data_IF_331795183368
#
_entry.id   IF_331795183368
#
_cell.length_a   1.000
_cell.length_b   1.000
_cell.length_c   1.000
_cell.angle_alpha   90.00
_cell.angle_beta   90.00
_cell.angle_gamma   90.00
#
_symmetry.space_group_name_H-M   'P 1'
#
loop_
_entity.id
_entity.type
_entity.pdbx_description
1 polymer ?
#
# COMPACT_ATOMS: atom_id res chain seq x y z
N UNK A 1 -10.46 4.95 -17.55
CA UNK A 1 -10.00 5.54 -15.88
C UNK A 1 -9.68 4.28 -15.30
N UNK A 2 -8.92 4.08 -14.92
CA UNK A 2 -8.35 3.41 -13.40
C UNK A 2 -9.11 3.49 -12.10
N UNK A 3 -10.01 2.91 -11.77
CA UNK A 3 -10.26 3.42 -10.44
C UNK A 3 -9.15 3.05 -9.33
N UNK A 4 -9.13 3.91 -8.58
CA UNK A 4 -7.91 3.39 -7.66
C UNK A 4 -8.28 2.52 -6.56
N UNK A 5 -7.48 1.55 -6.34
CA UNK A 5 -8.11 0.74 -4.94
C UNK A 5 -7.88 1.31 -3.68
N UNK A 6 -8.92 1.90 -2.98
CA UNK A 6 -9.15 2.34 -1.80
C UNK A 6 -8.62 1.28 -1.00
N UNK A 7 -7.67 1.39 0.54
CA UNK A 7 -6.88 0.46 1.11
C UNK A 7 -6.95 2.03 2.66
N UNK A 8 -8.18 1.74 3.45
CA UNK A 8 -7.86 2.09 4.95
C UNK A 8 -6.63 1.29 5.10
N UNK A 9 -6.12 2.28 5.91
CA UNK A 9 -4.62 1.86 6.43
C UNK A 9 -5.12 1.67 8.05
N UNK A 10 -5.93 2.09 8.58
CA UNK A 10 -6.38 1.53 10.17
C UNK A 10 -7.58 0.65 10.33
N UNK A 11 -7.82 0.56 9.22
CA UNK A 11 -8.68 -1.01 9.26
C UNK A 11 -8.06 -2.11 9.06
N UNK A 12 -7.79 -2.79 10.30
CA UNK A 12 -7.32 -4.26 9.93
C UNK A 12 -7.89 -5.45 9.29
N UNK A 13 -8.55 -5.60 8.51
CA UNK A 13 -8.74 -6.46 7.23
C UNK A 13 -8.11 -5.75 6.46
N UNK A 14 -7.94 -4.40 5.89
CA UNK A 14 -7.44 -3.90 4.63
C UNK A 14 -5.86 -3.75 4.89
N UNK A 15 -5.38 -3.80 5.95
CA UNK A 15 -4.14 -3.88 6.50
C UNK A 15 -3.80 -5.52 6.11
N UNK A 16 -4.77 -6.51 6.97
CA UNK A 16 -4.41 -7.88 6.54
C UNK A 16 -4.32 -8.28 4.98
N UNK A 17 -5.55 -8.26 4.00
CA UNK A 17 -5.38 -7.98 2.81
C UNK A 17 -4.31 -7.80 1.81
N UNK A 18 -3.88 -6.46 2.03
CA UNK A 18 -3.12 -5.93 1.28
C UNK A 18 -1.18 -6.48 1.88
N UNK A 19 -0.52 -7.29 1.15
CA UNK A 19 0.80 -7.37 1.72
C UNK A 19 2.24 -7.21 0.68
N UNK A 20 3.29 -6.76 1.30
CA UNK A 20 4.76 -6.41 0.39
C UNK A 20 4.75 -7.30 -0.99
N UNK A 21 5.59 -7.53 -2.32
CA UNK A 21 5.26 -8.51 -3.14
C UNK A 21 5.85 -9.84 -2.63
N UNK A 22 6.83 -10.04 -1.16
CA UNK A 22 6.82 -11.07 -0.61
C UNK A 22 6.21 -11.90 0.19
N UNK A 23 4.91 -11.11 0.18
CA UNK A 23 4.03 -11.81 1.15
C UNK A 23 3.81 -11.52 2.58
N UNK A 24 4.64 -10.59 2.83
CA UNK A 24 4.58 -9.69 4.28
C UNK A 24 3.85 -9.05 4.77
N UNK A 25 3.29 -9.08 5.82
CA UNK A 25 2.10 -7.84 6.39
C UNK A 25 2.89 -6.78 7.13
N UNK A 26 3.69 -6.55 7.24
CA UNK A 26 4.75 -5.73 7.99
C UNK A 26 5.23 -4.12 7.07
N UNK A 27 4.11 -4.34 5.84
CA UNK A 27 4.31 -2.86 5.25
C UNK A 27 3.71 -1.52 5.97
N UNK A 28 4.79 -0.59 5.70
CA UNK A 28 4.37 0.58 6.32
C UNK A 28 4.44 1.79 5.11
N UNK A 29 2.96 2.67 4.54
CA UNK A 29 3.90 3.71 3.52
C UNK A 29 4.06 4.51 4.28
N UNK A 30 4.96 5.03 3.27
CA UNK A 30 5.97 6.05 3.45
C UNK A 30 5.54 7.06 1.88
N UNK A 31 6.29 8.79 2.45
CA UNK A 31 6.02 9.61 1.42
C UNK A 31 6.28 8.84 -0.21
N UNK A 32 5.18 8.99 -1.01
CA UNK A 32 5.12 7.85 -1.84
C UNK A 32 5.34 6.73 -2.34
N UNK A 33 5.97 5.78 -1.52
CA UNK A 33 6.65 3.97 -1.39
C UNK A 33 5.84 3.91 -0.05
N UNK A 34 6.21 2.60 -0.39
CA UNK A 34 6.01 1.33 0.61
C UNK A 34 7.05 1.26 0.92
N UNK A 35 7.18 0.68 2.45
CA UNK A 35 8.16 -0.08 3.43
C UNK A 35 7.76 -1.02 4.16
N UNK A 36 8.70 -2.01 4.12
CA UNK A 36 8.67 -3.39 4.39
C UNK A 36 9.87 -3.70 6.08
N UNK A 37 9.30 -3.78 7.39
CA UNK A 37 10.23 -4.24 8.26
C UNK A 37 10.71 -5.06 8.08
N UNK A 38 10.16 -6.15 7.52
CA UNK A 38 10.71 -7.70 7.46
C UNK A 38 11.83 -8.02 6.14
N UNK A 39 11.37 -7.24 5.14
CA UNK A 39 12.41 -7.58 3.85
C UNK A 39 13.48 -6.31 4.50
N UNK A 40 13.82 -5.28 4.80
CA UNK A 40 14.34 -4.27 5.08
C UNK A 40 15.64 -5.30 6.44
N UNK A 41 14.85 -5.82 7.14
CA UNK A 41 16.08 -6.64 8.42
C UNK A 41 17.13 -7.85 6.87
N UNK A 42 16.21 -8.57 5.96
CA UNK A 42 17.31 -8.89 5.22
C UNK A 42 18.56 -8.20 4.61
N UNK A 43 19.93 -8.95 4.10
CA UNK A 43 20.28 -8.33 3.29
C UNK A 43 20.86 -7.97 1.94
N UNK A 44 19.89 -9.17 1.45
CA UNK A 44 19.67 -9.37 -0.40
C UNK A 44 18.83 -8.24 -0.76
N UNK A 45 17.82 -8.22 0.10
CA UNK A 45 16.26 -7.09 -0.51
C UNK A 45 16.82 -5.92 0.29
N UNK A 46 16.03 -4.89 -0.91
CA UNK A 46 15.49 -4.20 -0.25
C UNK A 46 14.08 -3.80 0.54
N UNK A 47 14.13 -3.06 1.73
CA UNK A 47 12.43 -2.81 2.15
C UNK A 47 12.00 -2.04 1.19
N UNK A 48 12.27 -0.95 0.85
CA UNK A 48 11.65 -0.21 -0.25
C UNK A 48 10.88 -0.85 -1.47
N UNK A 49 9.27 -0.63 -1.63
CA UNK A 49 8.73 -1.02 -2.87
C UNK A 49 7.70 -0.26 -3.03
N UNK A 50 7.43 -0.27 -4.52
CA UNK A 50 6.10 0.86 -4.99
C UNK A 50 4.99 -0.28 -5.09
N UNK A 51 4.35 -0.97 -4.86
CA UNK A 51 3.18 -1.99 -5.70
C UNK A 51 2.78 -3.02 -3.99
N UNK A 52 1.59 -2.71 -3.67
CA UNK A 52 1.01 -3.86 -3.03
C UNK A 52 0.26 -5.56 -3.57
N UNK A 53 0.81 -6.49 -3.43
CA UNK A 53 -0.17 -7.26 -4.05
C UNK A 53 -1.63 -7.87 -2.68
N UNK A 54 -2.72 -7.70 -3.33
CA UNK A 54 -3.99 -8.07 -2.85
C UNK A 54 -3.51 -9.79 -2.32
N UNK A 55 -3.87 -10.10 -1.13
CA UNK A 55 -3.67 -11.28 -1.52
C UNK A 55 -4.78 -11.78 -1.52
N UNK A 56 -6.36 -11.76 -1.56
CA UNK A 56 -7.79 -11.80 -1.96
C UNK A 56 -7.77 -12.14 -3.15
N UNK A 57 -7.33 -11.75 -4.12
CA UNK A 57 -7.36 -11.72 -5.79
C UNK A 57 -5.98 -11.97 -6.70
N UNK A 58 -4.85 -11.98 -5.79
CA UNK A 58 -3.70 -12.12 -6.34
C UNK A 58 -2.90 -11.27 -6.93
N UNK A 59 -3.91 -10.21 -7.10
CA UNK A 59 -3.54 -8.75 -8.35
C UNK A 59 -2.34 -7.41 -7.79
N UNK A 60 -1.78 -7.49 -8.50
CA UNK A 60 -0.25 -6.60 -8.15
C UNK A 60 -0.89 -5.17 -8.26
N UNK A 61 -1.11 -4.34 -7.00
CA UNK A 61 -1.54 -2.57 -7.82
C UNK A 61 -0.30 -1.57 -7.30
N UNK A 62 -0.15 -0.73 -8.18
CA UNK A 62 0.93 -0.04 -7.92
C UNK A 62 0.58 1.36 -6.63
N UNK A 63 1.82 2.12 -6.86
CA UNK A 63 1.18 3.19 -5.48
C UNK A 63 0.29 3.97 -6.12
N UNK A 64 0.45 4.17 -7.08
CA UNK A 64 -0.17 4.93 -8.03
C UNK A 64 -1.43 4.95 -8.32
N UNK A 65 -2.14 3.29 -8.58
CA UNK A 65 -3.33 2.81 -8.73
C UNK A 65 -4.16 2.80 -6.82
N UNK A 66 -3.63 3.16 -5.78
CA UNK A 66 -3.65 2.83 -4.47
C UNK A 66 -3.91 4.35 -4.22
N UNK A 67 -5.09 4.54 -3.38
CA UNK A 67 -5.28 5.26 -2.44
C UNK A 67 -5.62 5.20 -0.92
N UNK A 68 -4.08 5.43 -0.27
CA UNK A 68 -4.23 5.19 1.15
C UNK A 68 -5.41 6.33 1.97
N UNK A 69 -6.04 5.71 2.49
CA UNK A 69 -6.94 6.90 3.52
C UNK A 69 -6.58 6.38 5.40
N UNK A 70 -7.01 7.00 6.07
CA UNK A 70 -7.36 6.95 7.35
C UNK A 70 -8.93 7.90 7.44
N UNK A 71 -9.66 7.67 8.76
CA UNK A 71 -10.22 8.40 9.57
C UNK A 71 -10.22 10.02 9.30
N UNK A 72 -8.65 10.42 9.35
CA UNK A 72 -8.69 12.09 9.44
C UNK A 72 -8.64 12.59 7.76
N UNK A 73 -8.22 11.32 6.98
CA UNK A 73 -8.71 11.99 5.40
C UNK A 73 -7.48 10.80 4.66
N UNK A 74 -6.85 11.58 3.19
CA UNK A 74 -6.13 10.88 2.32
C UNK A 74 -4.43 10.96 3.21
N UNK A 75 -3.74 9.66 3.01
CA UNK A 75 -2.53 10.05 3.94
C UNK A 75 -1.38 11.00 3.36
N UNK A 76 -1.51 10.51 1.74
CA UNK A 76 -0.70 11.28 1.21
C UNK A 76 -1.78 12.71 0.04
N UNK A 77 -1.53 13.69 0.75
CA UNK A 77 -2.51 14.60 -0.39
C UNK A 77 -1.87 14.55 -2.03
N UNK A 78 -1.11 14.50 -2.51
CA UNK A 78 -0.86 14.45 -3.79
C UNK A 78 -1.19 13.32 -4.61
N UNK A 79 -1.22 12.04 -3.40
CA UNK A 79 -1.20 10.84 -4.31
C UNK A 79 -3.12 10.17 -4.02
N UNK A 80 -3.15 10.41 -2.90
CA UNK A 80 -4.62 9.45 -2.25
C UNK A 80 -5.72 10.37 -2.37
N UNK A 81 -5.66 11.88 -3.01
CA UNK A 81 -6.69 12.39 -3.33
C UNK A 81 -7.85 11.71 -4.10
N UNK A 82 -8.77 11.23 -3.50
CA UNK A 82 -9.87 10.74 -4.34
C UNK A 82 -9.94 11.28 -5.65
N UNK A 83 -10.03 10.74 -6.70
CA UNK A 83 -9.90 11.52 -8.02
C UNK A 83 -11.04 12.17 -7.90
N UNK A 84 -10.64 13.29 -8.27
CA UNK A 84 -12.62 14.28 -8.07
C UNK A 84 -12.55 13.53 -9.57
N UNK A 85 -13.96 13.68 -9.53
CA UNK A 85 -15.32 13.62 -11.11
C UNK A 85 -15.26 15.21 -11.16
#
# INVERSE_FOLDING_TARGET
MSEKQTIDIEDRMDRWRFVCPRGHRSWEPTNHHFWCAQCARRRDVDGVFYELVDRKTGEEFERSEIALVTPAGPYDRDLDRRGSV
#
